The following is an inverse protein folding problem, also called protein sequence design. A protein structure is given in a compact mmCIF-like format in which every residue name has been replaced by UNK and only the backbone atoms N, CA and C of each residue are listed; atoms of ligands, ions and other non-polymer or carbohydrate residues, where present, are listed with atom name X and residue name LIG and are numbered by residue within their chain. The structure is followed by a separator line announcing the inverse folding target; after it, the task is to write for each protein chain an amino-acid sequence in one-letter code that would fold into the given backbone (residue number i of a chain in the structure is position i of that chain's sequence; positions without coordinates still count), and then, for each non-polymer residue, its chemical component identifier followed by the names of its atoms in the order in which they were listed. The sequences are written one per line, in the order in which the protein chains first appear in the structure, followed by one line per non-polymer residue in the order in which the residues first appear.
data_IF_822843494651
#
_entry.id   IF_822843494651
#
_cell.length_a   1.000
_cell.length_b   1.000
_cell.length_c   1.000
_cell.angle_alpha   90.00
_cell.angle_beta   90.00
_cell.angle_gamma   90.00
#
_symmetry.space_group_name_H-M   'P 1'
#
loop_
_entity.id
_entity.type
_entity.pdbx_description
1 polymer ?
#
# COMPACT_ATOMS: atom_id res chain seq x y z
N UNK A 1 16.79 18.66 3.27
CA UNK A 1 15.83 18.57 1.75
C UNK A 1 16.04 17.06 1.32
N UNK A 2 15.05 15.93 1.83
CA UNK A 2 15.54 14.82 1.83
C UNK A 2 13.67 14.10 2.05
N UNK A 3 12.78 14.76 1.85
CA UNK A 3 11.46 13.95 2.03
C UNK A 3 10.93 13.61 0.66
N UNK A 4 11.33 14.06 -0.69
CA UNK A 4 10.74 13.36 -2.17
C UNK A 4 11.61 11.72 -2.38
N UNK A 5 12.28 11.65 -1.63
CA UNK A 5 13.27 10.19 -1.79
C UNK A 5 12.72 9.09 -1.39
N UNK A 6 11.98 9.69 0.15
CA UNK A 6 11.26 8.37 0.80
C UNK A 6 9.91 7.93 0.05
N UNK A 7 9.04 9.11 -0.57
CA UNK A 7 8.08 8.62 -1.60
C UNK A 7 8.07 7.47 -2.41
N UNK A 8 9.04 8.02 -3.10
CA UNK A 8 9.40 7.73 -4.59
C UNK A 8 9.66 6.23 -3.65
N UNK A 9 10.49 5.79 -2.68
CA UNK A 9 11.27 4.57 -2.44
C UNK A 9 9.98 3.90 -1.69
N UNK A 10 8.86 4.64 -0.73
CA UNK A 10 7.62 3.88 -0.32
C UNK A 10 7.08 3.56 -1.59
N UNK A 11 6.78 3.97 -2.46
CA UNK A 11 5.74 3.68 -3.86
C UNK A 11 6.18 2.67 -4.43
N UNK A 12 7.63 2.55 -5.22
CA UNK A 12 8.33 1.32 -5.45
C UNK A 12 8.17 0.23 -4.53
N UNK A 13 8.55 0.54 -2.98
CA UNK A 13 8.27 -0.82 -2.35
C UNK A 13 6.60 -0.93 -2.35
N UNK A 14 6.07 -0.78 -2.00
CA UNK A 14 4.91 -0.82 -1.80
C UNK A 14 3.61 -1.48 -3.22
N UNK A 15 4.51 -1.11 -4.54
CA UNK A 15 4.29 -2.01 -5.54
C UNK A 15 4.46 -3.52 -5.29
N UNK A 16 5.79 -3.80 -5.19
CA UNK A 16 6.61 -5.17 -4.94
C UNK A 16 5.71 -5.69 -3.88
N UNK A 17 5.80 -5.16 -2.30
CA UNK A 17 4.59 -5.50 -1.80
C UNK A 17 3.09 -6.18 -2.11
N UNK A 18 2.52 -5.58 -2.82
CA UNK A 18 1.42 -5.02 -3.76
C UNK A 18 1.43 -6.69 -4.58
N UNK A 19 2.39 -6.56 -5.22
CA UNK A 19 2.50 -8.23 -6.01
C UNK A 19 2.79 -8.87 -5.59
N UNK A 20 3.89 -9.62 -4.22
CA UNK A 20 4.10 -10.33 -3.78
C UNK A 20 3.16 -11.31 -2.97
N UNK A 21 2.46 -10.31 -2.25
CA UNK A 21 1.54 -10.97 -1.17
C UNK A 21 0.28 -10.97 -1.80
N UNK A 22 -0.25 -9.51 -2.48
CA UNK A 22 -1.67 -9.01 -2.51
C UNK A 22 -2.28 -9.66 -3.93
N UNK A 23 -1.33 -10.51 -4.85
CA UNK A 23 -1.95 -10.47 -6.45
C UNK A 23 -3.14 -11.61 -6.24
N UNK A 24 -3.09 -12.49 -5.44
CA UNK A 24 -4.00 -13.43 -5.44
C UNK A 24 -5.11 -13.17 -4.24
N UNK A 25 -4.71 -11.90 -3.89
CA UNK A 25 -5.83 -11.89 -1.93
C UNK A 25 -7.28 -11.61 -3.13
N UNK A 26 -8.37 -12.45 -2.73
CA UNK A 26 -9.84 -11.81 -2.86
C UNK A 26 -10.40 -10.35 -2.22
N UNK A 27 -11.11 -9.56 -2.30
CA UNK A 27 -11.59 -8.42 -1.56
C UNK A 27 -11.92 -8.80 -0.40
N UNK A 28 -11.86 -8.02 0.59
CA UNK A 28 -12.48 -8.00 2.22
C UNK A 28 -11.99 -9.13 3.04
N UNK A 29 -10.49 -9.38 2.50
CA UNK A 29 -9.68 -10.47 3.39
C UNK A 29 -9.29 -9.73 4.11
N UNK A 30 -8.85 -9.75 5.50
CA UNK A 30 -7.75 -9.99 6.90
C UNK A 30 -6.66 -10.70 6.92
N UNK A 31 -5.75 -10.14 6.70
CA UNK A 31 -4.31 -10.68 6.66
C UNK A 31 -3.22 -9.72 7.70
N UNK A 32 -2.22 -10.82 8.15
CA UNK A 32 -0.90 -10.25 8.54
C UNK A 32 0.50 -10.32 7.58
N UNK A 33 0.86 -9.54 7.34
CA UNK A 33 2.35 -9.27 6.30
C UNK A 33 3.54 -8.71 7.63
N UNK A 34 4.45 -9.82 8.66
CA UNK A 34 5.41 -8.76 9.16
C UNK A 34 5.21 -8.00 10.21
N UNK A 35 4.31 -8.79 10.97
CA UNK A 35 3.54 -7.45 12.23
C UNK A 35 2.44 -6.73 11.59
N UNK A 36 2.63 -6.31 10.91
CA UNK A 36 1.57 -5.43 9.92
C UNK A 36 -0.19 -6.08 9.94
N UNK A 37 -1.11 -6.16 10.27
CA UNK A 37 -2.96 -6.43 9.83
C UNK A 37 -2.96 -6.02 8.65
N UNK A 38 -3.49 -6.55 7.68
CA UNK A 38 -3.54 -5.93 5.98
C UNK A 38 -4.92 -6.32 5.89
N UNK A 39 -5.93 -5.05 5.65
CA UNK A 39 -7.10 -5.30 5.42
C UNK A 39 -7.49 -4.45 3.42
N UNK A 40 -7.77 -5.45 3.05
CA UNK A 40 -8.55 -5.30 1.68
C UNK A 40 -9.73 -5.19 1.12
N UNK A 41 -9.92 -3.85 0.64
CA UNK A 41 -11.19 -3.25 0.59
C UNK A 41 -11.59 -3.33 -0.64
N UNK A 42 -13.08 -3.45 -1.78
CA UNK A 42 -13.25 -2.92 -2.73
C UNK A 42 -13.13 -1.52 -2.70
N UNK A 43 -12.33 -0.41 -3.68
CA UNK A 43 -12.47 0.70 -4.17
C UNK A 43 -13.06 1.33 -5.33
N UNK A 44 -13.70 2.51 -5.08
CA UNK A 44 -14.73 2.76 -6.50
C UNK A 44 -13.74 2.97 -7.51
N UNK A 45 -14.22 2.09 -8.98
CA UNK A 45 -13.93 2.35 -10.24
C UNK A 45 -13.69 3.87 -10.38
N UNK A 46 -12.29 4.65 -11.44
CA UNK A 46 -12.35 5.51 -11.90
C UNK A 46 -12.63 5.69 -13.16
N UNK A 47 -13.04 6.61 -13.91
CA UNK A 47 -13.63 6.84 -15.11
C UNK A 47 -12.65 6.60 -15.81
N UNK A 48 -12.23 5.86 -17.18
CA UNK A 48 -11.56 5.39 -18.05
C UNK A 48 -10.92 4.05 -17.78
N UNK A 49 -11.10 3.37 -16.43
CA UNK A 49 -10.70 2.23 -16.66
C UNK A 49 -11.32 0.96 -17.29
N UNK A 50 -10.15 -0.01 -17.52
CA UNK A 50 -11.03 -1.10 -18.44
C UNK A 50 -12.25 -2.15 -17.37
N UNK A 51 -13.06 -2.78 -18.21
CA UNK A 51 -14.28 -3.04 -17.50
C UNK A 51 -13.88 -4.50 -16.67
N UNK A 52 -12.70 -4.88 -16.80
CA UNK A 52 -12.54 -6.07 -15.96
C UNK A 52 -10.73 -5.79 -15.24
N UNK A 53 -10.82 -4.20 -14.75
CA UNK A 53 -9.95 -3.85 -14.04
C UNK A 53 -10.62 -3.91 -12.51
N UNK A 54 -9.96 -4.32 -11.94
CA UNK A 54 -10.81 -4.47 -9.95
C UNK A 54 -9.63 -3.00 -9.22
N UNK A 55 -10.65 -2.27 -8.70
CA UNK A 55 -9.53 -0.92 -7.90
C UNK A 55 -9.71 -1.81 -6.39
N UNK A 56 -8.89 -2.04 -5.80
CA UNK A 56 -9.07 -1.94 -4.35
C UNK A 56 -8.20 -0.74 -3.80
N UNK A 57 -8.25 -0.99 -2.47
CA UNK A 57 -7.56 -0.16 -1.01
C UNK A 57 -7.56 -1.25 -0.04
N UNK A 58 -6.34 -0.96 0.62
CA UNK A 58 -5.70 -2.13 1.53
C UNK A 58 -5.05 -0.66 2.95
N UNK A 59 -6.04 -0.63 3.91
CA UNK A 59 -5.31 -0.55 5.20
C UNK A 59 -4.69 -1.41 5.82
N UNK A 60 -3.28 -1.08 5.90
CA UNK A 60 -1.75 -1.84 6.42
C UNK A 60 -1.61 -0.89 7.31
N UNK A 61 -1.80 -1.71 8.55
CA UNK A 61 -1.55 -1.17 10.29
C UNK A 61 -0.73 -2.26 11.19
N UNK A 62 0.34 -1.40 11.42
CA UNK A 62 1.31 -1.81 12.63
C UNK A 62 1.13 -1.39 13.88
N UNK A 63 0.12 -2.04 14.46
CA UNK A 63 -0.39 -1.91 15.98
C UNK A 63 1.48 -1.26 16.90
N UNK A 64 2.26 -2.05 17.36
CA UNK A 64 3.08 -2.37 17.60
C UNK A 64 4.18 -1.42 17.07
N UNK A 65 4.44 -0.55 16.32
CA UNK A 65 4.82 0.64 15.83
C UNK A 65 4.41 1.72 15.57
N UNK A 66 3.23 1.45 16.06
CA UNK A 66 1.98 3.02 15.86
C UNK A 66 1.83 3.65 14.71
N UNK A 67 1.80 3.12 13.71
CA UNK A 67 1.15 3.73 12.06
C UNK A 67 0.42 2.38 11.16
N UNK A 68 -0.21 3.41 10.21
CA UNK A 68 -0.71 2.93 9.34
C UNK A 68 -0.64 3.48 8.25
N UNK A 69 -1.34 2.74 7.15
CA UNK A 69 -1.29 3.20 5.48
C UNK A 69 -1.80 2.72 5.06
N UNK A 70 -2.54 3.98 3.83
CA UNK A 70 -3.87 3.57 3.55
C UNK A 70 -3.02 3.30 1.68
N UNK A 71 -3.25 2.59 1.08
CA UNK A 71 -2.97 2.57 0.11
C UNK A 71 -4.46 2.19 -1.04
N UNK A 72 -4.39 2.36 -2.61
CA UNK A 72 -4.89 2.56 -3.45
C UNK A 72 -4.28 1.64 -5.13
N UNK A 73 -5.13 0.79 -4.78
CA UNK A 73 -4.17 -0.23 -6.37
C UNK A 73 -5.30 -0.38 -7.34
N UNK A 74 -5.55 -0.63 -8.86
CA UNK A 74 -5.49 -1.15 -9.85
C UNK A 74 -5.17 -2.49 -10.25
N UNK A 75 -6.28 -3.58 -10.36
CA UNK A 75 -5.63 -4.28 -10.79
C UNK A 75 -5.95 -5.00 -11.80
N UNK A 76 -5.63 -5.65 -13.05
CA UNK A 76 -6.19 -6.60 -14.35
C UNK A 76 -5.56 -8.02 -14.39
N UNK A 77 -6.02 -9.03 -14.39
CA UNK A 77 -5.48 -10.42 -14.33
C UNK A 77 -4.32 -10.74 -13.43
N UNK A 78 -4.69 -10.20 -12.28
CA UNK A 78 -3.88 -10.33 -11.27
C UNK A 78 -2.23 -10.06 -10.92
N UNK A 79 -2.52 -8.88 -12.30
CA UNK A 79 -1.06 -8.00 -11.96
C UNK A 79 -1.77 -5.91 -11.94
N UNK A 80 -0.56 -5.65 -11.26
CA UNK A 80 -1.21 -4.15 -11.20
C UNK A 80 -1.57 -3.29 -12.42
N UNK A 81 -2.16 -2.47 -12.69
CA UNK A 81 -2.65 -1.74 -14.11
C UNK A 81 -1.80 -0.94 -14.33
N UNK A 82 -0.97 -1.40 -15.60
CA UNK A 82 0.34 -0.01 -15.91
C UNK A 82 -0.06 1.21 -16.57
N UNK A 83 0.19 2.23 -16.32
CA UNK A 83 1.40 2.43 -15.42
C UNK A 83 0.92 2.53 -14.05
N UNK A 84 1.94 1.17 -13.28
CA UNK A 84 2.02 1.47 -12.29
C UNK A 84 1.68 2.47 -11.02
N UNK A 85 2.79 3.11 -11.64
CA UNK A 85 2.62 4.79 -10.63
C UNK A 85 1.81 5.54 -10.54
N UNK A 86 0.84 5.39 -11.50
CA UNK A 86 -0.27 5.90 -11.77
C UNK A 86 -1.76 5.31 -11.06
N UNK A 87 -1.65 4.11 -10.93
CA UNK A 87 -2.72 3.25 -10.80
C UNK A 87 -2.34 2.54 -9.58
N UNK A 88 -0.82 2.94 -8.56
CA UNK A 88 -0.87 2.31 -7.29
C UNK A 88 -0.15 3.91 -6.53
N UNK A 89 -1.17 4.19 -5.59
CA UNK A 89 -0.52 5.66 -4.95
C UNK A 89 -1.32 5.07 -3.28
N UNK A 90 -0.46 5.82 -2.36
CA UNK A 90 -0.10 5.57 -1.16
C UNK A 90 -0.84 6.59 -1.25
N UNK A 91 -2.21 6.90 -0.34
CA UNK A 91 -3.52 8.13 -0.22
C UNK A 91 -3.02 8.65 1.06
N UNK A 92 -2.32 7.77 2.29
CA UNK A 92 -2.60 8.53 3.15
C UNK A 92 -1.23 7.67 4.12
N UNK A 93 -0.79 8.30 5.20
CA UNK A 93 -0.31 7.55 6.23
C UNK A 93 -0.51 8.34 7.52
N UNK A 94 -0.66 7.34 8.57
CA UNK A 94 -1.48 7.81 9.49
C UNK A 94 -0.44 7.39 10.80
N UNK A 95 -0.29 7.95 12.38
CA UNK A 95 0.12 8.01 13.29
C UNK A 95 -0.76 7.57 14.03
N UNK A 96 -0.52 6.39 14.58
CA UNK A 96 -1.94 5.76 15.85
C UNK A 96 -2.23 6.41 17.09
N UNK A 97 -1.07 6.51 17.60
CA UNK A 97 -1.10 7.78 18.77
C UNK A 97 -1.00 9.36 18.48
N UNK A 98 -1.25 9.44 17.42
CA UNK A 98 -1.29 11.22 17.26
C UNK A 98 -0.12 12.01 16.93
N UNK A 99 1.10 11.42 16.75
CA UNK A 99 2.41 12.27 15.92
C UNK A 99 2.44 12.76 14.65
N UNK A 100 3.70 13.13 14.39
CA UNK A 100 3.63 13.39 12.87
C UNK A 100 3.38 12.71 11.60
N UNK A 101 3.05 12.82 10.76
CA UNK A 101 2.37 12.02 9.33
C UNK A 101 3.95 11.58 8.87
N UNK A 102 5.03 12.51 9.30
CA UNK A 102 6.10 12.17 8.72
C UNK A 102 7.08 11.02 9.54
N UNK A 103 6.80 10.89 10.56
CA UNK A 103 7.09 9.98 11.36
C UNK A 103 6.73 8.52 10.84
N UNK A 104 5.70 8.32 10.60
CA UNK A 104 4.87 7.17 10.16
C UNK A 104 5.45 6.86 8.66
N UNK A 105 5.56 7.69 7.66
CA UNK A 105 6.23 7.33 6.29
C UNK A 105 7.65 7.35 5.98
N UNK A 106 8.51 7.56 7.58
CA UNK A 106 9.85 6.89 7.31
C UNK A 106 9.67 5.07 8.56
N UNK A 107 8.74 5.54 9.35
CA UNK A 107 8.63 3.81 9.99
C UNK A 107 8.06 2.98 8.99
N UNK A 108 6.89 2.82 8.01
CA UNK A 108 7.07 2.62 7.04
C UNK A 108 7.86 2.28 6.17
N UNK A 109 8.53 2.98 5.85
CA UNK A 109 10.15 2.97 5.06
C UNK A 109 10.73 2.44 5.72
N UNK A 110 10.89 2.00 7.13
CA UNK A 110 11.67 0.39 7.17
C UNK A 110 11.31 -0.23 7.13
N UNK A 111 10.19 -0.51 7.87
CA UNK A 111 9.26 -1.59 7.95
C UNK A 111 9.35 -2.39 6.28
N UNK A 112 9.29 -1.36 5.32
CA UNK A 112 8.94 -2.08 3.60
C UNK A 112 10.38 -2.86 3.57
N UNK A 113 11.24 -1.71 3.78
CA UNK A 113 12.88 -2.40 3.88
C UNK A 113 13.18 -4.08 4.22
N UNK A 114 12.83 -3.71 5.35
CA UNK A 114 12.71 -4.99 6.48
C UNK A 114 11.77 -6.20 5.68
N UNK A 115 11.21 -6.40 5.02
CA UNK A 115 10.62 -7.37 4.25
C UNK A 115 11.73 -7.91 3.19
N UNK A 116 12.32 -7.43 2.57
CA UNK A 116 13.55 -8.30 2.26
C UNK A 116 13.19 -8.64 0.63
N UNK A 117 14.19 -7.91 -0.56
CA UNK A 117 13.51 -8.02 -1.80
C UNK A 117 12.49 -7.12 -2.39
N UNK A 118 12.51 -6.12 -1.42
CA UNK A 118 11.09 -5.23 -1.89
C UNK A 118 11.78 -4.14 -2.01
#
# INVERSE_FOLDING_TARGET
MEPLVVDDANSLAIQRLLIRYLAEAPPYIVGHIAGATVIVEPSRHRTGLPDDAEARRYIITHCKEQWSIVVRSVWRNRQLLAPSATHTVIEQYDHLDSRCDEEAKYAVNKWLRSLGGI
#
